data_IF_932337622816
#
_entry.id   IF_932337622816
#
_cell.length_a   1.000
_cell.length_b   1.000
_cell.length_c   1.000
_cell.angle_alpha   90.00
_cell.angle_beta   90.00
_cell.angle_gamma   90.00
#
_symmetry.space_group_name_H-M   'P 1'
#
loop_
_entity.id
_entity.type
_entity.pdbx_description
1 polymer ?
#
# COMPACT_ATOMS: atom_id res chain seq x y z
N UNK A 1 78.18 25.46 -0.13
CA UNK A 1 78.85 24.37 -1.54
C UNK A 1 77.89 23.81 -2.30
N UNK A 2 77.66 24.11 -3.51
CA UNK A 2 77.01 23.31 -4.47
C UNK A 2 77.38 22.12 -5.04
N UNK A 3 77.21 21.11 -5.76
CA UNK A 3 75.92 20.92 -6.64
C UNK A 3 75.30 19.00 -6.59
N UNK A 4 74.30 19.08 -7.66
CA UNK A 4 73.53 17.99 -7.91
C UNK A 4 73.57 16.60 -7.25
N UNK A 5 72.51 15.88 -7.87
CA UNK A 5 72.21 15.02 -9.21
C UNK A 5 70.82 14.96 -9.18
N UNK A 6 70.23 15.78 -10.60
CA UNK A 6 69.42 14.92 -10.99
C UNK A 6 69.34 13.62 -11.48
N UNK A 7 68.61 13.19 -11.61
CA UNK A 7 67.62 12.15 -12.37
C UNK A 7 66.21 12.28 -12.88
N UNK A 8 66.22 12.79 -13.89
CA UNK A 8 64.80 12.69 -15.18
C UNK A 8 64.39 11.14 -14.99
N UNK A 9 63.31 10.73 -14.64
CA UNK A 9 62.82 9.31 -15.45
C UNK A 9 61.07 10.27 -15.93
N UNK A 10 61.12 10.51 -16.67
CA UNK A 10 59.90 10.49 -17.67
C UNK A 10 59.36 8.80 -17.58
N UNK A 11 58.11 9.31 -17.21
CA UNK A 11 57.25 8.04 -17.88
C UNK A 11 55.57 8.41 -18.30
N UNK A 12 55.69 8.05 -19.54
CA UNK A 12 55.00 8.53 -20.30
C UNK A 12 53.21 8.12 -20.13
N UNK A 13 52.44 9.21 -20.08
CA UNK A 13 50.98 8.86 -20.14
C UNK A 13 50.72 7.50 -21.30
N UNK A 14 50.24 6.03 -20.38
CA UNK A 14 49.00 5.60 -20.81
C UNK A 14 47.58 6.10 -20.91
N UNK A 15 47.61 6.87 -21.90
CA UNK A 15 45.81 7.36 -21.44
C UNK A 15 45.52 6.15 -22.61
N UNK A 16 44.72 5.31 -22.05
CA UNK A 16 44.15 4.21 -22.10
C UNK A 16 42.83 4.84 -22.68
N UNK A 17 42.09 4.79 -23.98
CA UNK A 17 41.21 5.07 -24.44
C UNK A 17 40.07 4.16 -24.10
N UNK A 18 39.45 3.82 -23.22
CA UNK A 18 38.15 2.60 -22.78
C UNK A 18 37.58 2.80 -23.89
N UNK A 19 37.13 1.82 -24.80
CA UNK A 19 36.00 1.70 -25.62
C UNK A 19 34.46 2.30 -25.11
N UNK A 20 34.12 3.13 -25.72
CA UNK A 20 32.61 3.73 -25.62
C UNK A 20 32.16 2.17 -25.89
N UNK A 21 31.37 1.39 -24.54
CA UNK A 21 30.43 0.46 -25.30
C UNK A 21 29.18 1.68 -26.05
N UNK A 22 28.35 1.50 -26.98
CA UNK A 22 26.99 1.83 -27.34
C UNK A 22 26.17 1.91 -26.54
N UNK A 23 25.67 2.90 -26.01
CA UNK A 23 24.23 3.24 -24.90
C UNK A 23 23.28 1.73 -25.39
N UNK A 24 22.82 0.96 -25.01
CA UNK A 24 21.30 0.04 -25.49
C UNK A 24 20.45 0.82 -25.88
N UNK A 25 20.00 0.62 -27.13
CA UNK A 25 18.03 2.03 -27.65
C UNK A 25 17.28 1.11 -26.60
N UNK A 26 16.77 1.75 -25.81
CA UNK A 26 15.38 1.35 -25.31
C UNK A 26 14.45 0.18 -26.60
N UNK A 27 14.47 -1.23 -25.68
CA UNK A 27 13.39 -1.57 -26.78
C UNK A 27 12.06 -1.07 -26.59
N UNK A 28 11.81 -0.96 -27.68
CA UNK A 28 10.48 -0.14 -27.53
C UNK A 28 9.23 -1.68 -27.20
N UNK A 29 9.05 -1.68 -26.03
CA UNK A 29 8.21 -2.69 -25.45
C UNK A 29 6.73 -2.36 -25.98
N UNK A 30 6.04 -2.83 -27.38
CA UNK A 30 4.99 -2.97 -27.98
C UNK A 30 4.35 -3.60 -26.59
N UNK A 31 3.59 -2.98 -26.14
CA UNK A 31 2.41 -3.31 -24.62
C UNK A 31 1.21 -3.51 -25.19
N UNK A 32 1.18 -4.37 -27.09
CA UNK A 32 0.24 -4.47 -27.57
C UNK A 32 -0.12 -5.76 -27.06
N UNK A 33 0.86 -7.17 -27.02
CA UNK A 33 1.42 -8.07 -27.17
C UNK A 33 0.91 -9.17 -26.46
N UNK A 34 1.27 -8.71 -24.92
CA UNK A 34 0.83 -9.79 -23.50
C UNK A 34 -0.58 -10.06 -23.47
N UNK A 35 -1.20 -11.32 -23.74
CA UNK A 35 -2.44 -11.70 -24.22
C UNK A 35 -2.68 -11.73 -22.22
N UNK A 36 -3.68 -10.69 -22.21
CA UNK A 36 -4.33 -10.31 -20.99
C UNK A 36 -3.59 -11.69 -19.73
N UNK A 37 -3.29 -11.67 -18.63
CA UNK A 37 -2.71 -12.55 -17.94
C UNK A 37 -3.78 -13.34 -17.65
N UNK A 38 -3.62 -14.91 -17.81
CA UNK A 38 -5.22 -15.73 -17.35
C UNK A 38 -5.02 -15.92 -15.71
N UNK A 39 -4.10 -15.28 -15.35
CA UNK A 39 -4.07 -15.71 -13.72
C UNK A 39 -4.44 -13.74 -13.53
N UNK A 40 -4.56 -13.32 -13.87
CA UNK A 40 -5.06 -11.71 -13.10
C UNK A 40 -6.64 -11.89 -12.90
N UNK A 41 -6.73 -11.71 -11.46
CA UNK A 41 -8.08 -11.30 -10.95
C UNK A 41 -9.12 -11.52 -11.60
N UNK A 42 -9.85 -12.23 -12.20
CA UNK A 42 -11.05 -11.93 -12.83
C UNK A 42 -11.92 -11.93 -11.70
N UNK A 43 -11.98 -10.08 -11.69
CA UNK A 43 -13.18 -9.32 -11.30
C UNK A 43 -14.41 -10.50 -10.46
N UNK A 44 -14.54 -10.63 -9.94
CA UNK A 44 -15.79 -11.26 -9.23
C UNK A 44 -17.02 -11.21 -9.76
N UNK A 45 -18.02 -12.08 -10.85
CA UNK A 45 -18.84 -11.46 -12.14
C UNK A 45 -19.74 -10.40 -11.14
N UNK A 46 -19.88 -11.22 -9.69
CA UNK A 46 -20.72 -9.95 -8.82
C UNK A 46 -20.49 -8.29 -9.06
N UNK A 47 -18.92 -7.77 -8.83
CA UNK A 47 -18.32 -6.92 -8.65
C UNK A 47 -18.54 -6.62 -10.33
N UNK A 48 -18.45 -7.07 -11.37
CA UNK A 48 -18.54 -6.52 -12.67
C UNK A 48 -19.48 -5.92 -12.84
N UNK A 49 -20.86 -6.57 -12.51
CA UNK A 49 -22.01 -5.90 -12.81
C UNK A 49 -22.07 -4.95 -12.16
N UNK A 50 -21.73 -4.79 -11.05
CA UNK A 50 -21.97 -3.58 -10.13
C UNK A 50 -21.16 -2.49 -10.88
N UNK A 51 -19.79 -2.42 -11.30
CA UNK A 51 -19.15 -1.76 -12.06
C UNK A 51 -19.43 -1.49 -13.22
N UNK A 52 -20.27 -2.15 -13.86
CA UNK A 52 -20.66 -1.73 -15.58
C UNK A 52 -22.35 -1.13 -15.11
N UNK A 53 -23.08 -1.35 -13.64
CA UNK A 53 -23.91 -0.10 -13.38
C UNK A 53 -23.38 1.37 -12.96
N UNK A 54 -22.74 1.47 -13.11
CA UNK A 54 -21.89 3.20 -12.60
C UNK A 54 -21.36 3.53 -13.83
N UNK A 55 -20.95 2.64 -14.81
CA UNK A 55 -20.83 3.46 -16.03
C UNK A 55 -22.63 4.03 -17.13
N UNK A 56 -23.16 3.83 -16.68
CA UNK A 56 -24.73 4.45 -17.16
C UNK A 56 -24.69 5.67 -16.99
N UNK A 57 -24.66 6.52 -15.55
CA UNK A 57 -25.12 7.88 -15.58
C UNK A 57 -24.44 8.70 -15.91
N UNK A 58 -24.54 9.62 -16.51
CA UNK A 58 -24.17 10.91 -17.69
C UNK A 58 -23.92 11.92 -16.65
N UNK A 59 -23.29 12.71 -15.74
CA UNK A 59 -23.50 13.68 -15.03
C UNK A 59 -23.76 13.53 -13.01
N UNK A 60 -22.79 14.42 -12.19
CA UNK A 60 -22.91 14.38 -11.31
C UNK A 60 -24.08 14.28 -10.09
N UNK A 61 -25.04 14.58 -11.26
CA UNK A 61 -26.28 14.92 -10.53
C UNK A 61 -27.51 13.59 -10.34
N UNK A 62 -26.80 12.44 -11.27
CA UNK A 62 -27.25 11.35 -11.50
C UNK A 62 -26.53 9.81 -11.23
N UNK A 63 -25.42 10.52 -10.91
CA UNK A 63 -24.47 9.32 -10.18
C UNK A 63 -25.31 8.81 -8.94
N UNK A 64 -25.71 7.63 -8.68
CA UNK A 64 -25.89 6.54 -7.61
C UNK A 64 -24.87 6.93 -6.42
N UNK A 65 -25.05 7.73 -5.28
CA UNK A 65 -24.00 7.53 -4.74
C UNK A 65 -24.53 6.91 -3.15
N UNK A 66 -25.09 5.91 -3.33
CA UNK A 66 -25.39 4.64 -2.49
C UNK A 66 -24.28 3.87 -3.03
N UNK A 67 -23.51 3.66 -4.16
CA UNK A 67 -22.24 2.43 -4.80
C UNK A 67 -21.62 3.17 -5.73
N UNK A 68 -21.92 3.90 -5.77
CA UNK A 68 -20.82 5.18 -7.20
C UNK A 68 -20.40 6.12 -6.75
N UNK A 69 -19.39 6.61 -7.13
CA UNK A 69 -18.95 8.06 -7.17
C UNK A 69 -18.16 8.63 -8.27
N UNK A 70 -18.99 9.56 -8.43
CA UNK A 70 -18.44 10.99 -9.78
C UNK A 70 -17.57 11.44 -9.42
N UNK A 71 -15.92 10.48 -10.57
CA UNK A 71 -14.95 11.12 -10.75
C UNK A 71 -15.21 11.96 -11.86
N UNK A 72 -15.10 13.84 -11.66
CA UNK A 72 -14.85 14.98 -12.41
C UNK A 72 -13.89 14.90 -13.57
N UNK A 73 -12.56 14.56 -13.00
CA UNK A 73 -11.69 14.09 -14.03
C UNK A 73 -11.31 12.87 -15.24
N UNK A 74 -12.81 11.79 -14.88
CA UNK A 74 -13.16 11.03 -15.78
C UNK A 74 -14.24 11.55 -16.39
N UNK A 75 -14.88 12.26 -16.03
CA UNK A 75 -16.26 13.04 -16.94
C UNK A 75 -17.13 12.05 -16.70
N UNK A 76 -17.66 10.69 -15.58
CA UNK A 76 -17.92 9.90 -15.32
C UNK A 76 -18.15 9.52 -14.09
N UNK A 77 -19.47 8.26 -13.75
CA UNK A 77 -19.98 7.81 -12.55
C UNK A 77 -18.87 6.30 -12.48
N UNK A 78 -17.89 6.40 -11.30
CA UNK A 78 -17.38 4.69 -11.07
C UNK A 78 -17.94 3.73 -10.25
N UNK A 79 -17.56 2.73 -9.29
CA UNK A 79 -17.69 2.21 -7.96
C UNK A 79 -16.85 2.61 -7.23
N UNK A 80 -17.77 3.27 -6.19
CA UNK A 80 -17.03 4.02 -5.14
C UNK A 80 -15.95 2.94 -4.51
N UNK A 81 -14.96 3.14 -3.97
CA UNK A 81 -14.08 2.46 -3.61
C UNK A 81 -14.92 2.14 -1.67
N UNK A 82 -14.64 0.93 -1.36
CA UNK A 82 -14.85 0.63 0.17
C UNK A 82 -15.31 2.05 1.10
N UNK A 83 -13.71 2.34 1.41
CA UNK A 83 -13.58 3.47 2.29
C UNK A 83 -14.42 5.00 2.26
N UNK A 84 -14.91 4.91 0.59
CA UNK A 84 -16.25 5.70 0.29
C UNK A 84 -17.40 5.45 0.92
N UNK A 85 -17.37 4.42 0.70
CA UNK A 85 -18.83 3.93 1.36
C UNK A 85 -19.34 4.79 3.24
N UNK A 86 -20.70 4.82 3.29
CA UNK A 86 -21.15 4.98 4.43
C UNK A 86 -21.11 3.26 5.08
N UNK A 87 -21.06 3.10 6.52
CA UNK A 87 -21.21 1.74 7.05
C UNK A 87 -22.47 0.86 6.40
N UNK A 88 -23.51 2.13 6.56
CA UNK A 88 -24.91 1.39 6.44
C UNK A 88 -24.95 0.81 4.54
N UNK A 89 -24.00 1.68 3.97
CA UNK A 89 -24.06 1.13 2.16
C UNK A 89 -22.65 0.22 2.12
N UNK A 90 -22.35 -0.61 3.22
CA UNK A 90 -20.82 -1.26 3.05
C UNK A 90 -21.22 -2.69 3.03
N UNK A 91 -22.38 -3.14 2.30
CA UNK A 91 -22.69 -4.51 1.75
C UNK A 91 -22.54 -4.70 0.48
N UNK A 92 -21.44 -4.59 -0.30
CA UNK A 92 -20.88 -4.88 -1.26
C UNK A 92 -20.11 -6.30 -1.28
N UNK A 93 -19.84 -7.06 -1.65
CA UNK A 93 -19.44 -8.39 -1.71
C UNK A 93 -17.37 -8.21 -1.13
N UNK A 94 -17.31 -7.62 -1.66
CA UNK A 94 -15.91 -6.88 -1.35
C UNK A 94 -15.18 -6.02 -0.40
N UNK A 95 -16.52 -5.41 0.56
CA UNK A 95 -16.54 -4.49 1.67
C UNK A 95 -17.06 -5.22 2.61
N UNK A 96 -16.48 -4.71 3.70
CA UNK A 96 -16.62 -5.06 5.14
C UNK A 96 -16.65 -4.06 6.08
N UNK A 97 -17.86 -3.72 7.45
CA UNK A 97 -17.49 -3.01 7.96
C UNK A 97 -16.43 -3.60 9.48
N UNK A 98 -15.59 -2.44 9.31
CA UNK A 98 -14.52 -2.91 10.63
C UNK A 98 -14.66 -1.37 11.68
N UNK A 99 -14.34 -1.41 12.49
CA UNK A 99 -14.32 -0.70 14.14
C UNK A 99 -13.18 -0.45 13.83
N UNK A 100 -12.51 1.00 13.59
CA UNK A 100 -10.87 1.50 13.50
C UNK A 100 -10.92 1.89 14.77
N UNK A 101 -9.64 2.23 14.85
CA UNK A 101 -8.57 2.85 16.06
C UNK A 101 -9.52 4.14 17.00
N UNK A 102 -10.24 5.12 16.22
CA UNK A 102 -11.35 5.52 17.18
C UNK A 102 -12.98 5.39 17.90
N UNK A 103 -12.70 4.12 17.49
CA UNK A 103 -13.57 3.32 18.16
C UNK A 103 -15.10 3.28 16.88
N UNK A 104 -14.82 4.29 15.63
CA UNK A 104 -15.64 4.30 14.67
C UNK A 104 -15.85 2.95 13.77
N UNK A 105 -17.01 2.81 13.04
CA UNK A 105 -16.66 1.82 12.32
C UNK A 105 -16.82 2.60 10.79
N UNK A 106 -15.94 2.00 9.84
CA UNK A 106 -15.60 2.50 8.48
C UNK A 106 -15.85 0.84 8.03
N UNK A 107 -16.48 1.10 6.51
CA UNK A 107 -16.14 0.60 5.24
C UNK A 107 -14.81 0.81 4.75
N UNK A 108 -14.28 -0.85 4.57
CA UNK A 108 -12.71 -1.44 4.03
C UNK A 108 -13.55 -2.39 3.01
N UNK A 109 -12.24 -2.29 2.22
CA UNK A 109 -11.81 -3.20 1.47
C UNK A 109 -11.70 -4.43 2.15
N UNK A 110 -12.18 -5.61 1.75
CA UNK A 110 -12.33 -6.93 2.40
C UNK A 110 -10.85 -7.30 1.72
N UNK A 111 -9.88 -8.06 2.53
CA UNK A 111 -8.69 -9.00 1.82
C UNK A 111 -9.47 -10.12 1.17
N UNK A 112 -8.83 -10.25 -0.14
CA UNK A 112 -9.15 -11.61 -0.65
C UNK A 112 -7.37 -12.29 -0.93
N UNK A 113 -7.47 -13.70 -0.31
CA UNK A 113 -8.20 -14.22 0.06
C UNK A 113 -8.93 -14.18 1.46
N UNK A 114 -10.13 -14.31 1.89
CA UNK A 114 -10.43 -13.59 3.39
C UNK A 114 -10.72 -14.77 4.11
N UNK A 115 -9.21 -14.39 5.06
CA UNK A 115 -8.73 -15.28 6.16
C UNK A 115 -9.45 -15.65 7.51
N UNK A 116 -9.62 -16.81 7.88
CA UNK A 116 -9.75 -16.46 9.44
C UNK A 116 -9.86 -15.75 10.38
N UNK A 117 -8.66 -15.84 10.56
CA UNK A 117 -7.79 -14.57 11.08
C UNK A 117 -6.73 -13.60 10.44
N UNK A 118 -6.38 -12.46 11.04
CA UNK A 118 -5.56 -11.56 10.67
C UNK A 118 -4.23 -11.86 11.09
N UNK A 119 -2.98 -12.21 10.07
CA UNK A 119 -1.88 -12.55 10.18
C UNK A 119 -0.67 -11.00 10.97
N UNK A 120 0.06 -11.45 11.41
CA UNK A 120 0.90 -9.69 11.86
C UNK A 120 1.04 -8.68 11.15
N UNK A 121 0.55 -7.79 11.55
CA UNK A 121 0.68 -6.68 10.45
C UNK A 121 -1.04 -6.70 9.58
N UNK A 122 -1.77 -7.47 9.68
CA UNK A 122 -3.16 -7.57 8.99
C UNK A 122 -3.66 -6.50 9.58
N UNK A 123 -4.84 -6.07 8.73
CA UNK A 123 -5.67 -4.79 9.14
C UNK A 123 -7.25 -4.80 8.98
N UNK A 124 -7.22 -5.97 8.08
CA UNK A 124 -8.62 -6.59 7.32
C UNK A 124 -9.98 -7.38 8.79
N UNK A 125 -11.21 -7.32 8.25
CA UNK A 125 -12.21 -7.20 9.32
C UNK A 125 -12.08 -8.16 10.52
N UNK A 126 -11.70 -9.23 9.77
CA UNK A 126 -11.46 -10.68 10.93
C UNK A 126 -10.78 -10.42 12.44
N UNK A 127 -11.02 -11.70 12.94
CA UNK A 127 -10.28 -11.47 14.63
C UNK A 127 -8.56 -11.65 14.28
N UNK A 128 -7.60 -11.44 15.14
CA UNK A 128 -6.31 -11.62 14.99
C UNK A 128 -5.82 -12.97 15.36
N UNK A 129 -5.31 -13.74 14.39
CA UNK A 129 -4.63 -15.22 14.74
C UNK A 129 -3.97 -15.21 16.26
N UNK A 130 -4.09 -16.54 16.69
CA UNK A 130 -3.75 -16.94 18.35
C UNK A 130 -2.36 -16.63 18.02
N UNK A 131 -2.25 -15.78 19.32
CA UNK A 131 -1.07 -14.80 19.51
C UNK A 131 -0.58 -13.47 19.31
N UNK A 132 -2.08 -12.90 18.69
CA UNK A 132 -1.61 -11.42 18.24
C UNK A 132 -3.10 -11.09 18.58
N UNK A 133 -2.67 -9.45 19.24
CA UNK A 133 -3.64 -8.81 19.74
C UNK A 133 -3.79 -7.55 18.41
N UNK A 134 -5.23 -7.14 18.89
CA UNK A 134 -5.07 -6.01 17.85
C UNK A 134 -5.12 -4.99 18.54
N UNK A 135 -4.29 -3.80 17.86
CA UNK A 135 -3.48 -2.56 18.61
C UNK A 135 -3.85 -1.83 18.06
N UNK A 136 -3.64 -0.68 18.16
CA UNK A 136 -3.48 0.55 17.55
C UNK A 136 -2.39 1.96 17.77
N UNK A 137 -2.04 2.94 17.42
CA UNK A 137 -0.55 3.32 17.52
C UNK A 137 0.52 3.23 16.91
N UNK A 138 0.99 4.70 16.25
CA UNK A 138 2.02 4.67 15.79
C UNK A 138 3.06 5.88 16.38
N UNK A 139 4.47 6.16 16.11
CA UNK A 139 4.82 7.30 16.70
C UNK A 139 5.22 7.37 15.64
N UNK A 140 4.51 8.94 15.76
CA UNK A 140 5.38 10.68 15.18
C UNK A 140 6.09 11.17 15.36
N UNK A 141 6.79 11.94 14.70
CA UNK A 141 7.93 12.36 14.33
C UNK A 141 7.93 13.76 16.07
N UNK A 142 9.20 13.58 17.07
CA UNK A 142 9.01 13.86 17.89
C UNK A 142 8.68 12.70 19.17
N UNK A 143 8.20 11.60 18.67
CA UNK A 143 7.88 10.64 19.63
C UNK A 143 6.76 10.22 20.32
N UNK A 144 5.99 11.23 19.84
CA UNK A 144 4.68 11.27 20.38
C UNK A 144 3.31 10.30 19.67
N UNK A 145 2.91 9.58 21.05
CA UNK A 145 2.18 8.38 20.55
C UNK A 145 0.97 8.86 19.61
N UNK A 146 0.46 8.47 18.52
CA UNK A 146 -0.64 8.76 17.40
C UNK A 146 -1.50 7.46 17.16
N UNK A 147 -2.57 7.72 17.73
CA UNK A 147 -3.39 6.81 17.57
C UNK A 147 -4.24 6.50 16.14
N UNK A 148 -3.93 7.61 15.29
CA UNK A 148 -4.30 7.92 14.21
C UNK A 148 -3.03 7.34 12.88
N UNK A 149 -3.18 6.38 12.34
CA UNK A 149 -2.57 6.09 10.98
C UNK A 149 -3.57 6.80 10.28
N UNK A 150 -3.46 6.95 8.99
CA UNK A 150 -3.94 7.49 7.79
C UNK A 150 -4.97 6.42 7.22
N UNK A 151 -4.82 4.94 7.71
CA UNK A 151 -6.20 4.20 7.75
C UNK A 151 -6.71 4.31 8.36
N UNK A 152 -6.41 4.80 9.71
CA UNK A 152 -7.43 4.60 11.03
C UNK A 152 -7.72 3.00 11.41
N UNK A 153 -7.23 2.08 10.95
CA UNK A 153 -7.25 1.19 11.09
C UNK A 153 -6.53 -0.11 11.96
N UNK A 154 -6.89 -0.74 13.06
CA UNK A 154 -6.25 -1.60 14.38
C UNK A 154 -5.39 -2.77 13.31
N UNK A 155 -4.41 -2.91 13.74
CA UNK A 155 -3.52 -4.09 13.07
C UNK A 155 -2.78 -5.16 14.14
N UNK A 156 -2.68 -6.27 13.76
CA UNK A 156 -2.72 -7.69 14.54
C UNK A 156 -0.86 -7.58 14.91
N UNK A 157 -0.87 -7.57 15.72
CA UNK A 157 0.87 -7.96 16.63
C UNK A 157 0.66 -8.66 17.55
N UNK A 158 2.42 -9.16 17.85
CA UNK A 158 2.52 -9.80 18.84
C UNK A 158 2.51 -9.02 20.18
N UNK A 159 2.36 -8.36 20.38
CA UNK A 159 2.49 -7.71 21.88
C UNK A 159 2.27 -8.65 22.78
N UNK A 160 3.14 -8.50 23.85
CA UNK A 160 3.08 -9.25 25.37
C UNK A 160 3.98 -10.21 25.06
N UNK A 161 4.96 -10.34 24.41
CA UNK A 161 5.64 -11.70 24.21
C UNK A 161 7.21 -11.31 24.53
N UNK A 162 7.35 -9.87 25.17
CA UNK A 162 8.50 -9.82 25.67
C UNK A 162 9.66 -8.76 25.00
N UNK A 163 9.26 -8.65 23.32
CA UNK A 163 10.02 -8.72 22.22
C UNK A 163 9.43 -7.16 21.86
N UNK A 164 10.44 -6.26 21.47
CA UNK A 164 10.13 -4.97 20.57
C UNK A 164 10.30 -5.45 19.14
N UNK A 165 9.36 -5.78 18.18
CA UNK A 165 10.01 -6.36 17.01
C UNK A 165 9.20 -5.35 15.79
N UNK A 166 10.18 -4.27 16.01
CA UNK A 166 10.18 -3.21 14.89
C UNK A 166 9.79 -3.23 13.30
N UNK A 167 9.23 -2.94 12.21
CA UNK A 167 8.63 -1.48 12.46
C UNK A 167 7.09 -1.42 12.87
N UNK A 168 6.24 -2.58 12.87
CA UNK A 168 5.46 -3.06 13.36
C UNK A 168 4.87 -2.52 15.43
N UNK A 169 5.78 -3.04 15.74
CA UNK A 169 5.93 -3.02 17.49
C UNK A 169 6.70 -1.56 17.28
N UNK A 170 5.85 -0.67 18.34
CA UNK A 170 6.60 0.77 18.84
C UNK A 170 6.00 1.12 20.28
N UNK A 171 6.69 1.79 20.73
CA UNK A 171 6.12 2.12 22.29
C UNK A 171 4.85 2.58 22.32
N UNK A 172 4.12 3.09 21.51
CA UNK A 172 2.62 3.39 21.37
C UNK A 172 1.36 2.47 20.35
N UNK A 173 2.13 1.10 19.90
CA UNK A 173 1.05 0.12 20.01
C UNK A 173 1.43 -1.00 20.87
N UNK A 174 2.67 -0.76 21.36
CA UNK A 174 2.95 -2.34 22.43
C UNK A 174 3.90 -1.66 23.32
N UNK A 175 3.59 -1.13 24.38
CA UNK A 175 4.30 -0.36 25.17
C UNK A 175 4.55 -1.62 25.83
N UNK A 176 4.12 -2.35 26.46
CA UNK A 176 4.68 -3.82 27.26
C UNK A 176 5.73 -3.68 27.07
N UNK A 177 6.26 -4.38 25.73
CA UNK A 177 7.03 -4.65 24.80
C UNK A 177 8.42 -3.72 24.55
N UNK A 178 8.02 -2.50 23.87
CA UNK A 178 8.66 -1.39 23.25
C UNK A 178 8.35 -0.01 24.75
N UNK A 179 9.51 0.07 25.21
CA UNK A 179 9.74 1.15 25.66
C UNK A 179 10.55 2.60 25.65
#
# INVERSE_FOLDING_TARGET
>A
MIPAWSCALLIASCNTAQPVMPEPEPADLDDSRFPPDPDSPVMAPELKREAEYCVGFRGPADCPRDRCWWKPNLGGCQMAPCPALSVERCSRVDCEVMTGCNGEDQCIQRADPHPECGAEGYYAGGPCCPGLVRRCGFAVDGGVCDGYSEFHMPWCLPCGDGKCSGPLENKCSCPEDCK
#
